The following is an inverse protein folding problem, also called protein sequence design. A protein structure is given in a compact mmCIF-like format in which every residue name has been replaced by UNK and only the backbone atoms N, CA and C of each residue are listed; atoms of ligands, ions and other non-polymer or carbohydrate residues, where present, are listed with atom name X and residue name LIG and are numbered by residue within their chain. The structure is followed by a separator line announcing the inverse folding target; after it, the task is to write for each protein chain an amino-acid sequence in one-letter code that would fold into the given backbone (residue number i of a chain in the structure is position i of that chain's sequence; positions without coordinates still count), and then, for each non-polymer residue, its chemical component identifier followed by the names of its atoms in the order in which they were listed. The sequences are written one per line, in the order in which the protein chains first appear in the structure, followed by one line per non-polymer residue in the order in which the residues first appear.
data_IF_290106294843
#
_entry.id   IF_290106294843
#
_cell.length_a   1.000
_cell.length_b   1.000
_cell.length_c   1.000
_cell.angle_alpha   90.00
_cell.angle_beta   90.00
_cell.angle_gamma   90.00
#
_symmetry.space_group_name_H-M   'P 1'
#
loop_
_entity.id
_entity.type
_entity.pdbx_description
1 polymer ?
#
# COMPACT_ATOMS: atom_id res chain seq x y z
N UNK A 1 -4.81 10.50 -3.75
CA UNK A 1 -5.23 8.97 -3.95
C UNK A 1 -6.19 8.43 -2.15
N UNK A 2 -6.58 7.75 -2.51
CA UNK A 2 -7.22 7.05 -0.96
C UNK A 2 -7.38 5.46 -1.48
N UNK A 3 -8.00 4.42 -0.62
CA UNK A 3 -8.30 3.61 -1.03
C UNK A 3 -10.06 3.74 -0.93
N UNK A 4 -10.39 4.45 -0.32
CA UNK A 4 -11.94 5.03 -0.27
C UNK A 4 -12.22 5.86 -1.40
N UNK A 5 -10.96 6.71 -2.21
CA UNK A 5 -11.63 7.43 -3.08
C UNK A 5 -11.90 6.38 -4.37
N UNK A 6 -10.73 5.48 -4.90
CA UNK A 6 -10.72 4.26 -5.65
C UNK A 6 -12.12 3.33 -5.69
N UNK A 7 -12.73 2.79 -4.41
CA UNK A 7 -13.52 2.34 -3.99
C UNK A 7 -15.01 2.67 -4.53
N UNK A 8 -15.17 4.16 -3.80
CA UNK A 8 -16.56 5.16 -4.43
C UNK A 8 -16.59 5.96 -5.28
N UNK A 9 -15.42 6.48 -5.47
CA UNK A 9 -15.23 6.67 -7.05
C UNK A 9 -15.42 6.51 -8.45
N UNK A 10 -14.48 5.08 -7.95
CA UNK A 10 -13.72 4.48 -9.78
C UNK A 10 -14.51 3.25 -10.01
N UNK A 11 -15.43 2.54 -8.47
CA UNK A 11 -15.81 1.03 -8.37
C UNK A 11 -15.17 0.30 -7.98
N UNK A 12 -13.51 0.70 -8.05
CA UNK A 12 -11.94 -0.28 -7.70
C UNK A 12 -12.76 -1.09 -6.89
N UNK A 13 -12.32 -2.32 -6.36
CA UNK A 13 -11.97 -3.41 -5.17
C UNK A 13 -11.01 -3.57 -4.83
N UNK A 14 -10.32 -3.29 -3.78
CA UNK A 14 -8.92 -4.25 -3.00
C UNK A 14 -9.36 -5.75 -3.13
N UNK A 15 -8.08 -6.20 -3.31
CA UNK A 15 -7.88 -7.39 -3.70
C UNK A 15 -6.78 -7.47 -2.89
N UNK A 16 -6.37 -8.40 -1.57
CA UNK A 16 -5.18 -8.87 -0.91
C UNK A 16 -4.52 -9.78 -1.66
N UNK A 17 -3.01 -9.44 -1.43
CA UNK A 17 -2.24 -10.11 -2.31
C UNK A 17 -0.21 -10.99 -1.12
N UNK A 18 0.04 -11.98 -1.43
CA UNK A 18 1.06 -12.43 -0.64
C UNK A 18 2.81 -12.18 -1.40
N UNK A 19 1.88 -11.23 -2.52
CA UNK A 19 3.48 -11.20 -2.89
C UNK A 19 3.48 -9.36 -3.51
N UNK A 20 4.76 -8.88 -2.75
CA UNK A 20 4.89 -7.51 -2.86
C UNK A 20 4.97 -6.82 -3.87
N UNK A 21 5.44 -7.58 -5.13
CA UNK A 21 6.12 -7.25 -6.33
C UNK A 21 4.61 -6.70 -7.04
N UNK A 22 3.22 -7.20 -6.73
CA UNK A 22 1.95 -7.17 -6.55
C UNK A 22 1.25 -5.84 -6.34
N UNK A 23 1.87 -5.47 -5.05
CA UNK A 23 1.35 -4.44 -4.44
C UNK A 23 0.91 -2.48 -5.43
N UNK A 24 -0.19 -2.26 -5.89
CA UNK A 24 -0.69 -1.45 -6.56
C UNK A 24 -0.84 -1.73 -7.68
N UNK A 25 -0.72 -3.08 -7.97
CA UNK A 25 -1.27 -3.44 -9.64
C UNK A 25 -2.44 -3.27 -9.80
N UNK A 26 -2.65 -2.88 -10.78
CA UNK A 26 -4.21 -2.11 -11.38
C UNK A 26 -4.76 -3.08 -12.57
N UNK A 27 -5.69 -3.85 -12.18
CA UNK A 27 -6.07 -4.29 -13.31
C UNK A 27 -7.58 -3.65 -13.92
N UNK A 28 -6.77 -3.10 -14.71
CA UNK A 28 -8.25 -2.21 -15.34
C UNK A 28 -9.86 -3.09 -15.61
N UNK A 29 -9.55 -3.90 -16.70
CA UNK A 29 -10.82 -5.00 -16.70
C UNK A 29 -11.37 -5.53 -15.81
N UNK A 30 -11.07 -5.62 -14.54
CA UNK A 30 -11.71 -6.29 -13.79
C UNK A 30 -11.77 -5.35 -12.01
N UNK A 31 -11.00 -3.71 -13.06
CA UNK A 31 -11.46 -3.14 -11.45
C UNK A 31 -10.93 -3.03 -10.15
N UNK A 32 -9.83 -4.24 -10.51
CA UNK A 32 -9.33 -4.66 -8.89
C UNK A 32 -7.62 -3.95 -8.83
N UNK A 33 -7.72 -3.50 -7.78
CA UNK A 33 -6.55 -3.40 -6.98
C UNK A 33 -5.70 -4.37 -6.24
N UNK A 34 -4.13 -4.63 -6.52
CA UNK A 34 -3.82 -5.52 -5.40
C UNK A 34 -3.20 -5.18 -4.52
N UNK A 35 -3.37 -5.25 -3.14
CA UNK A 35 -3.02 -4.60 -1.93
C UNK A 35 -1.88 -5.57 -1.62
N UNK A 36 -0.85 -5.46 -1.14
CA UNK A 36 0.07 -6.30 -0.07
C UNK A 36 -0.56 -6.32 1.17
N UNK A 37 -0.82 -7.31 2.17
CA UNK A 37 -1.47 -6.81 3.45
C UNK A 37 -0.72 -7.45 4.80
N UNK A 38 0.84 -8.16 4.67
CA UNK A 38 0.87 -8.60 5.89
C UNK A 38 1.92 -7.68 6.22
N UNK A 39 1.70 -6.79 6.80
CA UNK A 39 2.17 -5.65 7.38
C UNK A 39 3.37 -6.13 8.55
N UNK A 40 2.66 -6.99 9.03
CA UNK A 40 4.25 -7.64 10.14
C UNK A 40 4.36 -8.11 9.65
N UNK A 41 5.07 -8.91 8.59
CA UNK A 41 5.81 -9.62 7.72
C UNK A 41 6.56 -8.49 7.33
N UNK A 42 6.27 -7.35 6.69
CA UNK A 42 7.15 -5.76 6.81
C UNK A 42 7.94 -5.70 7.61
N UNK A 43 6.89 -5.37 9.15
CA UNK A 43 7.83 -4.39 9.94
C UNK A 43 9.01 -5.34 10.74
N UNK A 44 8.76 -6.87 10.57
CA UNK A 44 9.76 -7.50 11.35
C UNK A 44 11.38 -7.43 10.28
N UNK A 45 10.85 -7.45 8.79
CA UNK A 45 11.73 -7.25 8.00
C UNK A 45 12.39 -6.15 7.94
N UNK A 46 12.03 -5.33 8.02
CA UNK A 46 12.55 -3.67 8.38
C UNK A 46 13.09 -3.63 9.55
N UNK A 47 12.77 -4.26 10.71
CA UNK A 47 13.59 -4.75 11.98
C UNK A 47 14.94 -5.00 12.09
N UNK A 48 14.40 -6.01 12.02
CA UNK A 48 16.00 -7.22 11.23
C UNK A 48 16.98 -6.38 10.75
N UNK A 49 16.33 -5.66 9.36
CA UNK A 49 17.49 -5.48 8.36
C UNK A 49 18.01 -3.59 8.97
N UNK A 50 16.91 -3.26 10.21
CA UNK A 50 17.63 -2.07 10.96
C UNK A 50 18.64 -2.52 11.74
N UNK A 51 18.90 -3.22 12.00
CA UNK A 51 20.06 -3.59 13.10
C UNK A 51 21.08 -4.46 12.53
N UNK A 52 20.98 -5.14 11.45
CA UNK A 52 21.92 -5.77 10.76
C UNK A 52 22.97 -4.68 9.73
N UNK A 53 22.81 -3.50 9.94
CA UNK A 53 23.59 -2.90 9.31
C UNK A 53 23.15 -2.95 7.63
N UNK A 54 24.29 -2.12 6.52
CA UNK A 54 23.83 -2.17 5.35
C UNK A 54 24.51 -3.64 4.66
N UNK A 55 23.69 -4.60 4.36
CA UNK A 55 23.79 -5.46 3.80
C UNK A 55 23.81 -5.38 2.17
N UNK A 56 24.77 -5.71 1.18
CA UNK A 56 24.80 -5.52 -0.28
C UNK A 56 23.94 -6.32 -0.60
N UNK A 57 22.91 -5.70 -1.02
CA UNK A 57 21.48 -6.36 -1.45
C UNK A 57 20.18 -6.14 -0.95
N UNK A 58 20.03 -5.59 0.45
CA UNK A 58 18.95 -5.09 1.21
C UNK A 58 18.55 -4.17 1.09
N UNK A 59 19.24 -3.07 0.27
CA UNK A 59 18.93 -1.85 -0.09
C UNK A 59 17.55 -2.25 -1.01
N UNK A 60 17.48 -3.31 -1.79
CA UNK A 60 16.27 -2.89 -2.83
C UNK A 60 14.68 -3.18 -2.30
N UNK A 61 15.11 -4.70 -1.70
CA UNK A 61 13.89 -5.34 -1.07
C UNK A 61 13.40 -4.85 0.50
N UNK A 62 14.46 -3.88 1.41
CA UNK A 62 14.38 -2.71 2.52
C UNK A 62 13.36 -1.86 1.51
N UNK A 63 13.79 -1.37 0.32
CA UNK A 63 12.93 0.56 -0.02
C UNK A 63 11.62 -0.18 -0.46
N UNK A 64 11.77 -1.39 -1.46
CA UNK A 64 10.19 -2.15 -1.63
C UNK A 64 9.07 -2.12 -0.50
N UNK A 65 9.90 -2.84 0.97
CA UNK A 65 9.06 -2.72 1.54
C UNK A 65 8.75 -1.42 2.74
N UNK A 66 9.68 -0.56 2.76
CA UNK A 66 9.44 0.93 2.64
C UNK A 66 8.14 1.25 2.16
N UNK A 67 8.30 1.39 0.94
CA UNK A 67 7.29 2.02 -0.18
C UNK A 67 5.68 1.57 -0.16
N UNK A 68 5.81 -0.14 0.14
CA UNK A 68 4.84 -0.70 0.56
C UNK A 68 4.24 -0.50 1.59
N UNK A 69 4.65 -0.47 2.74
CA UNK A 69 4.23 0.05 4.05
C UNK A 69 3.92 1.23 4.05
N UNK A 70 4.30 1.88 3.46
CA UNK A 70 3.73 3.80 3.40
C UNK A 70 2.98 3.89 2.30
N UNK A 71 2.85 3.39 1.56
CA UNK A 71 2.07 3.69 0.33
C UNK A 71 0.31 3.04 1.32
N UNK A 72 0.37 1.62 2.21
CA UNK A 72 -0.69 1.15 2.31
C UNK A 72 -1.00 1.87 3.50
N UNK A 73 -0.22 2.70 4.54
CA UNK A 73 -0.72 3.33 5.63
C UNK A 73 -0.71 4.74 5.18
N UNK A 74 -0.21 5.58 4.93
CA UNK A 74 -0.68 6.89 4.53
C UNK A 74 -0.97 6.99 3.17
N UNK A 75 -0.95 6.81 2.22
CA UNK A 75 -1.46 6.88 0.57
C UNK A 75 -3.00 6.13 0.55
N UNK A 76 -2.93 4.98 1.27
CA UNK A 76 -4.35 4.11 0.59
C UNK A 76 -4.90 4.45 1.59
N UNK A 77 -4.73 4.18 3.09
CA UNK A 77 -5.64 4.05 4.75
C UNK A 77 -4.48 5.40 5.38
N UNK A 78 -4.97 6.64 5.02
CA UNK A 78 -4.30 7.25 6.45
C UNK A 78 -5.08 7.50 7.22
N UNK A 79 -4.73 7.93 8.75
CA UNK A 79 -5.35 7.96 9.50
C UNK A 79 -6.84 8.54 10.08
N UNK A 80 -7.56 8.86 8.83
CA UNK A 80 -8.82 9.53 8.76
C UNK A 80 -9.90 8.56 9.27
N UNK A 81 -10.83 8.75 10.53
CA UNK A 81 -11.81 8.17 10.75
C UNK A 81 -12.17 6.91 9.63
N UNK A 82 -12.70 7.50 8.12
CA UNK A 82 -13.36 6.56 7.50
C UNK A 82 -12.06 5.78 6.56
N UNK A 83 -11.14 6.35 6.57
CA UNK A 83 -9.95 4.95 5.95
C UNK A 83 -9.62 4.48 6.91
N UNK A 84 -9.80 4.44 8.40
CA UNK A 84 -9.77 3.70 9.43
C UNK A 84 -10.87 2.60 9.65
N UNK A 85 -12.00 2.95 9.22
CA UNK A 85 -12.92 1.94 9.47
C UNK A 85 -12.99 1.13 8.15
N UNK A 86 -12.62 1.25 6.68
CA UNK A 86 -12.59 0.60 5.56
C UNK A 86 -11.17 -0.38 6.11
N UNK A 87 -10.46 -0.07 6.56
CA UNK A 87 -9.20 -0.59 7.12
C UNK A 87 -9.32 -2.37 7.47
N UNK A 88 -9.86 -1.49 8.83
CA UNK A 88 -10.54 -2.25 9.97
C UNK A 88 -11.72 -3.82 9.29
N UNK A 89 -12.51 -3.18 8.27
CA UNK A 89 -13.18 -4.57 7.87
C UNK A 89 -12.46 -5.07 6.79
N UNK A 90 -11.73 -4.34 5.94
CA UNK A 90 -10.30 -5.62 4.95
C UNK A 90 -9.97 -6.66 6.21
N UNK A 91 -9.49 -6.27 7.33
CA UNK A 91 -9.25 -7.23 8.42
C UNK A 91 -10.10 -8.10 8.38
N UNK A 92 -11.25 -7.71 8.92
CA UNK A 92 -12.43 -8.53 9.37
C UNK A 92 -12.88 -9.39 8.47
N UNK A 93 -13.06 -8.50 7.29
CA UNK A 93 -14.01 -9.71 6.47
C UNK A 93 -13.08 -9.95 5.67
N UNK A 94 -12.25 -9.62 5.01
CA UNK A 94 -11.07 -10.21 3.98
C UNK A 94 -9.64 -10.62 4.72
N UNK A 95 -9.69 -11.25 5.52
CA UNK A 95 -8.66 -11.61 6.41
C UNK A 95 -7.82 -10.93 5.89
N UNK A 96 -7.05 -9.72 6.11
CA UNK A 96 -6.39 -8.97 6.14
C UNK A 96 -5.32 -9.40 7.57
N UNK A 97 -3.97 -9.32 7.12
CA UNK A 97 -3.09 -8.57 8.81
C UNK A 97 -3.89 -7.77 9.63
N UNK A 98 -4.52 -8.20 10.47
CA UNK A 98 -4.57 -7.64 12.03
C UNK A 98 -3.53 -6.30 11.95
N UNK A 99 -2.22 -6.32 12.13
CA UNK A 99 -1.26 -5.16 11.71
C UNK A 99 -1.51 -3.94 10.85
N UNK A 100 -2.07 -4.38 10.15
CA UNK A 100 -2.66 -3.17 9.76
C UNK A 100 -3.02 -2.15 9.80
N UNK A 101 -3.48 -2.01 10.92
CA UNK A 101 -4.24 -1.22 11.77
C UNK A 101 -3.63 -0.41 12.24
N UNK A 102 -1.86 -0.90 12.84
CA UNK A 102 -1.31 -0.35 13.50
C UNK A 102 -0.41 0.50 12.48
N UNK A 103 -0.71 1.66 12.22
CA UNK A 103 0.05 3.07 12.17
C UNK A 103 1.04 3.59 12.99
N UNK A 104 2.48 2.58 12.71
CA UNK A 104 3.57 3.20 13.29
C UNK A 104 4.98 3.12 12.50
N UNK A 105 4.40 3.09 10.55
CA UNK A 105 5.74 2.86 9.98
C UNK A 105 7.37 3.94 10.14
N UNK A 106 6.83 4.85 11.00
CA UNK A 106 8.22 5.88 11.63
C UNK A 106 9.32 5.12 12.12
N UNK A 107 8.63 3.78 13.15
CA UNK A 107 10.18 3.26 14.10
C UNK A 107 10.56 2.51 13.25
N UNK A 108 9.90 1.97 11.80
CA UNK A 108 11.18 0.89 11.06
C UNK A 108 11.62 1.59 10.18
N UNK A 109 12.29 2.68 10.15
CA UNK A 109 13.22 3.84 9.42
C UNK A 109 14.22 4.15 10.74
N UNK A 110 15.60 4.08 9.02
CA UNK A 110 16.80 4.15 9.62
C UNK A 110 16.87 5.94 9.50
N UNK A 111 17.98 6.46 10.06
CA UNK A 111 18.13 7.87 9.63
C UNK A 111 18.16 8.38 8.86
N UNK A 112 18.70 7.75 8.11
CA UNK A 112 18.53 8.12 6.53
C UNK A 112 17.13 8.20 5.47
N UNK A 113 16.39 7.74 5.75
CA UNK A 113 14.98 7.16 5.65
C UNK A 113 13.82 8.10 5.65
N UNK A 114 13.75 9.44 6.49
CA UNK A 114 13.01 10.06 7.14
C UNK A 114 11.99 10.26 5.71
N UNK A 115 12.32 10.59 4.76
CA UNK A 115 11.54 10.77 3.69
C UNK A 115 11.48 9.15 2.71
N UNK A 116 9.74 8.68 2.44
CA UNK A 116 10.49 7.87 1.67
C UNK A 116 9.57 7.32 0.18
N UNK A 117 11.19 7.73 -0.24
CA UNK A 117 11.14 8.09 -2.25
C UNK A 117 10.53 6.86 -2.68
N UNK A 118 9.23 6.83 -3.85
CA UNK A 118 8.99 5.39 -4.66
C UNK A 118 9.98 5.54 -5.67
N UNK A 119 11.10 4.39 -5.63
CA UNK A 119 11.59 4.03 -7.01
C UNK A 119 11.08 2.90 -7.75
N UNK A 120 10.28 2.13 -6.94
CA UNK A 120 9.49 0.94 -7.53
C UNK A 120 8.11 0.89 -7.51
N UNK A 121 7.54 1.73 -7.17
CA UNK A 121 5.85 1.53 -6.99
C UNK A 121 5.46 3.26 -7.83
N UNK A 122 6.41 4.19 -8.12
CA UNK A 122 5.72 5.27 -8.45
C UNK A 122 4.94 5.24 -9.60
N UNK A 123 5.84 4.64 -10.59
CA UNK A 123 4.34 4.08 -11.41
C UNK A 123 3.32 3.51 -11.64
N UNK A 124 3.44 3.10 -10.57
CA UNK A 124 2.25 2.06 -10.18
C UNK A 124 0.91 3.16 -9.38
N UNK A 125 1.57 3.79 -8.58
CA UNK A 125 1.28 5.15 -8.13
C UNK A 125 0.75 5.96 -9.02
N UNK A 126 1.24 6.09 -9.96
CA UNK A 126 0.94 7.31 -10.77
C UNK A 126 -0.52 6.88 -11.71
N UNK A 127 -0.54 5.56 -12.09
CA UNK A 127 -1.53 4.69 -13.25
C UNK A 127 -2.59 4.65 -12.34
N UNK A 128 -2.39 4.12 -11.28
CA UNK A 128 -3.82 4.28 -10.23
C UNK A 128 -4.73 5.61 -10.12
N UNK A 129 -3.47 7.26 -9.94
CA UNK A 129 -3.75 8.28 -9.98
C UNK A 129 -4.71 8.77 -11.16
N UNK A 130 -3.90 8.11 -12.34
CA UNK A 130 -4.50 8.91 -13.55
C UNK A 130 -6.13 7.75 -13.99
N UNK A 131 -5.73 7.15 -13.45
CA UNK A 131 -7.51 5.90 -13.81
C UNK A 131 -8.25 6.52 -12.34
N UNK A 132 -7.94 7.08 -11.39
CA UNK A 132 -8.66 7.77 -10.27
C UNK A 132 -8.70 9.29 -10.59
N UNK A 133 -7.55 9.96 -11.52
CA UNK A 133 -8.74 11.13 -12.32
C UNK A 133 -9.03 10.81 -13.31
N UNK A 134 -9.19 10.21 -14.02
CA UNK A 134 -10.10 9.67 -15.68
C UNK A 134 -11.40 9.37 -14.81
N UNK A 135 -12.55 10.23 -14.62
CA UNK A 135 -13.91 10.13 -14.56
C UNK A 135 -14.58 10.24 -16.55
N UNK A 136 -14.23 8.84 -16.61
CA UNK A 136 -14.69 7.99 -17.57
C UNK A 136 -16.41 8.11 -17.33
N UNK A 137 -17.12 8.77 -17.65
CA UNK A 137 -18.51 8.44 -17.53
C UNK A 137 -18.28 7.18 -18.10
N UNK A 138 -19.26 6.67 -17.39
CA UNK A 138 -19.70 4.90 -17.46
C UNK A 138 -21.20 5.46 -18.53
N UNK A 139 -20.79 6.07 -19.19
CA UNK A 139 -21.57 5.88 -20.48
C UNK A 139 -22.39 4.87 -20.79
N UNK A 140 -23.71 5.09 -20.22
CA UNK A 140 -25.03 4.27 -20.59
C UNK A 140 -24.85 4.11 -22.29
N UNK A 141 -24.50 2.41 -22.49
CA UNK A 141 -25.39 1.95 -23.97
C UNK A 141 -26.73 1.41 -23.03
#
# INVERSE_FOLDING_TARGET
LTARKLKRVHGMRSQGTNDMRKHLSLYPETKIVRLYHHSSSLKEYLLVTNESGRIDGDSILRQLALETLDSLQKVLFPLDHKSMILLKSMVLIKNWDPDCVECNSIEYRREDEKEIRYHYLSDRLMALFGEAENRRPHGTW
#
